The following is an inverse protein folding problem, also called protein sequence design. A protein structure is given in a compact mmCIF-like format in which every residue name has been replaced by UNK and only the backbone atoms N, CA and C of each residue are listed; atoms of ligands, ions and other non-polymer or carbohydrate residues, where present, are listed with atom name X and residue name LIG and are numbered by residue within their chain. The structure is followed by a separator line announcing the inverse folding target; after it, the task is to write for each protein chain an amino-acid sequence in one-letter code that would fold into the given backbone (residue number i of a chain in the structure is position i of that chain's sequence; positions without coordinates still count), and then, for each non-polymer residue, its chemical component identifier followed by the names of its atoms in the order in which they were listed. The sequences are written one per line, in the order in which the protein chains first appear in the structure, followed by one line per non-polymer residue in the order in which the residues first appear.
data_IF_088136318611
#
_entry.id   IF_088136318611
#
_cell.length_a   1.000
_cell.length_b   1.000
_cell.length_c   1.000
_cell.angle_alpha   90.00
_cell.angle_beta   90.00
_cell.angle_gamma   90.00
#
_symmetry.space_group_name_H-M   'P 1'
#
loop_
_entity.id
_entity.type
_entity.pdbx_description
1 polymer ?
#
# COMPACT_ATOMS: atom_id res chain seq x y z
N UNK A 1 25.47 2.41 59.12
CA UNK A 1 23.96 3.17 58.78
C UNK A 1 24.00 2.19 56.92
N UNK A 2 23.62 0.80 57.33
CA UNK A 2 23.39 -0.47 55.44
C UNK A 2 21.57 -0.33 55.04
N UNK A 3 21.00 1.06 55.29
CA UNK A 3 19.64 1.21 54.84
C UNK A 3 19.55 1.08 53.41
N UNK A 4 20.67 0.66 52.68
CA UNK A 4 20.24 0.54 50.87
C UNK A 4 20.72 -0.13 49.54
N UNK A 5 20.13 -1.25 49.93
CA UNK A 5 19.94 -2.17 48.84
C UNK A 5 18.54 -2.63 48.69
N UNK A 6 17.54 -3.24 49.66
CA UNK A 6 16.60 -3.78 49.42
C UNK A 6 15.48 -2.88 48.72
N UNK A 7 15.57 -1.57 49.28
CA UNK A 7 14.73 -0.26 49.24
C UNK A 7 15.27 -0.14 47.76
N UNK A 8 16.06 0.57 47.46
CA UNK A 8 16.04 0.60 45.88
C UNK A 8 15.97 -0.59 44.88
N UNK A 9 15.84 -1.87 45.19
CA UNK A 9 15.38 -2.80 44.58
C UNK A 9 13.89 -2.89 44.58
N UNK A 10 13.48 -2.52 45.20
CA UNK A 10 11.65 -2.54 45.89
C UNK A 10 11.34 -1.34 45.00
N UNK A 11 11.97 0.05 45.08
CA UNK A 11 11.77 0.90 44.51
C UNK A 11 11.62 0.79 42.68
N UNK A 12 12.93 0.39 42.08
CA UNK A 12 12.98 -0.48 40.71
C UNK A 12 11.86 -0.99 40.12
N UNK A 13 11.11 -2.18 41.05
CA UNK A 13 10.42 -3.47 40.77
C UNK A 13 9.06 -2.42 41.17
N UNK A 14 8.86 -1.69 41.97
CA UNK A 14 7.28 -0.71 41.70
C UNK A 14 7.23 -0.04 40.82
N UNK A 15 8.54 0.92 40.09
CA UNK A 15 8.27 1.49 38.94
C UNK A 15 8.57 0.60 37.70
N UNK A 16 9.07 -0.71 37.41
CA UNK A 16 8.99 -1.52 36.28
C UNK A 16 7.63 -1.86 36.09
N UNK A 17 6.33 -2.75 37.64
CA UNK A 17 5.41 -2.50 37.79
C UNK A 17 4.47 -1.67 37.20
N UNK A 18 4.45 -0.70 37.36
CA UNK A 18 3.94 0.54 37.54
C UNK A 18 4.18 1.29 35.95
N UNK A 19 4.89 0.68 34.97
CA UNK A 19 5.35 1.11 33.71
C UNK A 19 4.46 -0.16 32.85
N UNK A 20 4.52 -1.47 33.27
CA UNK A 20 3.63 -2.42 32.60
C UNK A 20 2.67 -2.32 32.93
N UNK A 21 1.73 -1.78 34.03
CA UNK A 21 0.56 -1.90 34.15
C UNK A 21 -0.20 -0.14 33.50
N UNK A 22 0.83 0.83 33.45
CA UNK A 22 0.52 1.74 32.72
C UNK A 22 0.38 1.63 30.65
N UNK A 23 1.56 0.80 31.08
CA UNK A 23 1.34 0.33 29.15
C UNK A 23 -0.02 -0.79 28.70
N UNK A 24 -0.26 -1.52 29.59
CA UNK A 24 -1.25 -1.88 29.86
C UNK A 24 -2.19 -1.51 29.67
N UNK A 25 -2.95 -0.55 30.47
CA UNK A 25 -4.15 0.14 30.63
C UNK A 25 -4.07 1.11 29.80
N UNK A 26 -3.08 1.74 28.87
CA UNK A 26 -3.09 2.58 27.25
C UNK A 26 -3.69 1.69 26.34
N UNK A 27 -3.04 0.55 26.65
CA UNK A 27 -3.61 -0.45 25.05
C UNK A 27 -4.89 -1.17 25.50
N UNK A 28 -5.50 -1.67 26.29
CA UNK A 28 -6.79 -2.36 27.18
C UNK A 28 -7.68 -1.06 26.75
N UNK A 29 -7.62 0.09 27.57
CA UNK A 29 -8.54 1.28 27.48
C UNK A 29 -8.84 2.17 25.93
N UNK A 30 -7.64 2.08 25.04
CA UNK A 30 -7.75 2.47 24.03
C UNK A 30 -8.97 1.83 23.03
N UNK A 31 -9.17 0.59 23.55
CA UNK A 31 -9.87 -0.42 22.60
C UNK A 31 -11.36 0.10 23.07
N UNK A 32 -11.33 0.56 24.27
CA UNK A 32 -12.87 1.62 24.55
C UNK A 32 -13.46 2.54 24.14
N UNK A 33 -12.73 3.23 23.50
CA UNK A 33 -13.05 4.56 23.17
C UNK A 33 -12.44 4.17 21.57
N UNK A 34 -12.84 3.41 20.89
CA UNK A 34 -12.73 2.79 19.68
C UNK A 34 -13.68 3.18 18.99
N UNK A 35 -13.95 3.75 17.78
CA UNK A 35 -14.69 4.06 17.09
C UNK A 35 -14.83 3.42 15.48
N UNK A 36 -15.76 3.33 15.11
CA UNK A 36 -16.44 2.29 13.56
C UNK A 36 -15.78 2.86 12.86
N UNK A 37 -14.64 2.20 12.19
CA UNK A 37 -15.04 2.87 10.52
C UNK A 37 -15.92 3.01 9.75
N UNK A 38 -15.84 4.24 9.12
CA UNK A 38 -16.89 4.97 9.06
C UNK A 38 -16.36 5.24 7.28
N UNK A 39 -17.12 4.98 5.84
CA UNK A 39 -16.39 4.92 4.52
C UNK A 39 -17.13 6.78 4.86
N UNK A 40 -15.78 7.25 3.79
CA UNK A 40 -15.79 8.90 3.31
C UNK A 40 -15.29 9.07 2.22
N UNK A 41 -16.50 10.16 1.61
CA UNK A 41 -15.66 10.58 0.21
C UNK A 41 -14.21 10.89 -0.16
N UNK A 42 -13.93 10.44 -1.04
CA UNK A 42 -12.38 9.87 -1.38
C UNK A 42 -11.48 10.96 -1.74
N UNK A 43 -10.36 11.24 -1.78
CA UNK A 43 -9.80 12.73 -2.28
C UNK A 43 -10.08 13.10 -3.63
N UNK A 44 -10.83 14.29 -3.71
CA UNK A 44 -11.24 14.91 -5.14
C UNK A 44 -9.97 14.76 -6.54
N UNK A 45 -8.76 14.55 -6.48
CA UNK A 45 -7.97 14.61 -7.40
C UNK A 45 -8.12 13.43 -8.17
N UNK A 46 -8.65 12.28 -7.79
CA UNK A 46 -9.13 11.35 -8.13
C UNK A 46 -10.49 11.25 -9.50
N UNK A 47 -11.44 12.10 -8.78
CA UNK A 47 -12.41 11.87 -9.79
C UNK A 47 -11.96 13.07 -11.10
N UNK A 48 -10.84 14.02 -11.13
CA UNK A 48 -10.37 15.07 -11.45
C UNK A 48 -9.63 14.41 -12.87
N UNK A 49 -8.61 13.36 -12.11
CA UNK A 49 -8.20 12.39 -13.13
C UNK A 49 -8.46 11.66 -14.10
N UNK A 50 -9.72 10.84 -13.78
CA UNK A 50 -11.42 10.27 -14.59
C UNK A 50 -11.46 11.08 -15.33
N UNK A 51 -12.15 12.29 -15.11
CA UNK A 51 -12.42 13.58 -15.67
C UNK A 51 -10.98 13.99 -17.08
N UNK A 52 -10.04 14.10 -16.82
CA UNK A 52 -9.39 14.17 -17.75
C UNK A 52 -8.54 12.96 -18.36
N UNK A 53 -8.83 11.82 -18.58
CA UNK A 53 -8.97 10.78 -19.39
C UNK A 53 -10.13 10.82 -20.18
N UNK A 54 -11.11 10.36 -19.62
CA UNK A 54 -12.49 10.71 -20.52
C UNK A 54 -12.66 11.78 -21.65
N UNK A 55 -12.04 13.10 -21.42
CA UNK A 55 -11.78 14.08 -22.25
C UNK A 55 -10.65 14.26 -23.29
N UNK A 56 -9.47 13.51 -22.61
CA UNK A 56 -8.35 13.28 -23.71
C UNK A 56 -7.97 12.56 -24.66
N UNK A 57 -8.12 13.66 -25.91
CA UNK A 57 -7.73 12.27 -27.13
C UNK A 57 -6.24 12.16 -27.52
N UNK A 58 -5.30 12.36 -26.12
CA UNK A 58 -3.99 11.88 -26.53
C UNK A 58 -3.66 10.70 -26.79
N UNK A 59 -2.88 10.50 -27.88
CA UNK A 59 -2.54 8.94 -27.88
C UNK A 59 -1.62 8.63 -26.43
N UNK A 60 -2.04 7.75 -26.06
CA UNK A 60 -0.95 7.01 -25.01
C UNK A 60 0.57 6.59 -25.30
N UNK A 61 1.90 6.88 -24.74
CA UNK A 61 2.52 6.76 -25.54
C UNK A 61 2.93 5.18 -25.79
N UNK A 62 3.57 5.13 -26.65
CA UNK A 62 3.75 3.86 -27.40
C UNK A 62 5.18 2.95 -26.66
N UNK A 63 4.93 2.44 -25.90
CA UNK A 63 6.54 1.69 -25.57
C UNK A 63 7.71 0.94 -26.64
N UNK A 64 8.78 1.04 -26.52
CA UNK A 64 9.42 0.53 -28.05
C UNK A 64 9.42 -0.63 -27.26
N UNK A 65 9.43 -1.70 -28.80
CA UNK A 65 9.32 -2.99 -28.60
C UNK A 65 10.65 -3.89 -27.80
N UNK A 66 10.82 -3.98 -26.89
CA UNK A 66 12.14 -4.89 -26.80
C UNK A 66 12.14 -6.26 -27.61
N UNK A 67 13.20 -6.70 -27.57
CA UNK A 67 13.46 -7.53 -27.81
C UNK A 67 13.10 -9.11 -27.12
N UNK A 68 12.16 -9.83 -27.30
CA UNK A 68 11.63 -11.02 -26.40
C UNK A 68 12.36 -11.70 -25.87
N UNK A 69 12.24 -11.78 -24.20
CA UNK A 69 13.72 -12.40 -23.46
C UNK A 69 13.33 -14.10 -23.91
N UNK A 70 14.24 -14.53 -24.65
CA UNK A 70 14.07 -15.78 -25.41
C UNK A 70 14.49 -16.84 -24.17
N UNK A 71 14.77 -15.86 -22.92
CA UNK A 71 15.52 -17.22 -21.76
C UNK A 71 14.56 -17.64 -20.71
N UNK A 72 12.91 -17.35 -20.91
CA UNK A 72 12.19 -17.99 -19.95
C UNK A 72 11.20 -18.85 -20.73
N UNK A 73 11.27 -20.53 -20.18
CA UNK A 73 10.80 -21.40 -20.40
C UNK A 73 9.17 -21.39 -20.30
N UNK A 74 8.51 -21.21 -21.47
CA UNK A 74 6.88 -21.38 -21.27
C UNK A 74 6.46 -22.31 -20.46
N UNK A 75 7.03 -23.39 -20.48
CA UNK A 75 6.61 -24.11 -19.32
C UNK A 75 6.35 -24.13 -17.83
N UNK A 76 7.64 -23.83 -17.58
CA UNK A 76 7.58 -23.18 -16.17
C UNK A 76 6.31 -22.18 -15.66
N UNK A 77 6.63 -20.93 -16.77
CA UNK A 77 5.89 -19.95 -16.66
C UNK A 77 4.62 -20.34 -16.51
N UNK A 78 3.78 -21.19 -17.10
CA UNK A 78 2.47 -21.43 -17.19
C UNK A 78 2.22 -22.16 -15.97
N UNK A 79 2.88 -22.99 -15.04
CA UNK A 79 3.07 -23.56 -14.03
C UNK A 79 2.65 -22.22 -12.87
N UNK A 80 3.50 -21.15 -13.19
CA UNK A 80 3.04 -19.84 -11.72
C UNK A 80 2.07 -18.88 -12.07
N UNK A 81 1.30 -19.41 -13.39
CA UNK A 81 -0.31 -18.32 -13.78
C UNK A 81 -1.69 -19.46 -13.03
N UNK A 82 -1.06 -20.58 -12.75
CA UNK A 82 -2.32 -21.59 -12.54
C UNK A 82 -3.27 -20.80 -11.87
N UNK A 83 -4.74 -20.86 -12.13
CA UNK A 83 -5.69 -20.01 -11.90
C UNK A 83 -5.75 -18.73 -11.39
N UNK A 84 -4.92 -17.88 -12.25
CA UNK A 84 -5.19 -16.51 -12.84
C UNK A 84 -6.00 -16.48 -13.48
N UNK A 85 -6.93 -15.09 -13.13
CA UNK A 85 -7.62 -14.19 -14.65
C UNK A 85 -7.27 -14.04 -15.34
N UNK A 86 -8.05 -13.37 -16.56
CA UNK A 86 -6.75 -12.76 -17.75
C UNK A 86 -6.50 -11.45 -17.26
N UNK A 87 -7.24 -10.91 -16.69
CA UNK A 87 -5.64 -9.56 -16.06
C UNK A 87 -4.62 -9.60 -15.13
N UNK A 88 -4.61 -10.86 -14.79
CA UNK A 88 -3.40 -11.35 -14.09
C UNK A 88 -2.23 -12.01 -14.46
N UNK A 89 -3.21 -12.33 -15.48
CA UNK A 89 -2.48 -13.59 -16.63
C UNK A 89 -1.55 -12.09 -17.56
N UNK A 90 -2.59 -11.11 -17.69
CA UNK A 90 -1.71 -10.27 -18.95
C UNK A 90 -0.85 -8.73 -17.92
N UNK A 91 -1.14 -9.30 -16.56
CA UNK A 91 0.33 -8.28 -15.51
C UNK A 91 1.58 -9.61 -15.13
N UNK A 92 1.63 -10.22 -14.75
CA UNK A 92 2.29 -11.36 -15.48
C UNK A 92 3.29 -11.45 -16.65
N UNK A 93 2.49 -11.91 -17.22
CA UNK A 93 3.44 -11.89 -18.14
C UNK A 93 4.13 -10.64 -18.82
N UNK A 94 3.35 -9.36 -18.62
CA UNK A 94 4.28 -7.86 -18.95
C UNK A 94 5.41 -7.81 -18.30
N UNK A 95 5.42 -8.35 -16.65
CA UNK A 95 6.59 -7.73 -16.13
C UNK A 95 7.41 -8.97 -16.34
N UNK A 96 7.09 -10.34 -16.73
CA UNK A 96 8.38 -11.74 -16.50
C UNK A 96 8.52 -11.34 -18.11
N UNK A 97 8.14 -11.52 -18.82
CA UNK A 97 8.44 -11.74 -20.52
C UNK A 97 8.49 -10.30 -21.42
N UNK A 98 7.43 -9.07 -20.99
CA UNK A 98 7.35 -8.31 -21.82
C UNK A 98 5.99 -8.57 -22.81
N UNK A 99 5.44 -9.58 -22.84
CA UNK A 99 4.81 -10.03 -24.15
C UNK A 99 3.85 -9.49 -24.32
N UNK A 100 2.79 -8.92 -23.59
CA UNK A 100 1.56 -7.83 -23.10
C UNK A 100 2.13 -6.64 -22.51
N UNK A 101 3.01 -5.97 -22.42
CA UNK A 101 3.44 -5.04 -21.76
C UNK A 101 2.58 -4.17 -22.80
N UNK A 102 2.35 -3.85 -23.56
CA UNK A 102 1.44 -2.38 -24.20
C UNK A 102 -0.27 -2.62 -24.06
N UNK A 103 -0.44 -4.18 -24.37
CA UNK A 103 -1.76 -4.00 -24.28
C UNK A 103 -2.34 -4.08 -22.71
N UNK A 104 -1.63 -4.22 -21.69
CA UNK A 104 -1.43 -3.95 -20.14
C UNK A 104 -1.42 -2.88 -20.13
N UNK A 105 -0.65 -1.96 -20.46
CA UNK A 105 -0.31 -0.41 -20.31
C UNK A 105 -1.19 0.52 -20.91
N UNK A 106 -2.09 -0.34 -22.01
CA UNK A 106 -3.26 0.70 -22.57
C UNK A 106 -4.85 0.58 -21.68
N UNK A 107 -4.94 -0.27 -20.67
CA UNK A 107 -5.72 -0.92 -20.01
C UNK A 107 -5.75 0.03 -18.64
N UNK A 108 -4.66 0.71 -18.14
CA UNK A 108 -4.53 1.63 -16.90
C UNK A 108 -5.35 2.76 -17.25
N UNK A 109 -5.64 3.34 -18.79
CA UNK A 109 -5.93 4.30 -19.34
C UNK A 109 -7.26 4.13 -19.94
N UNK A 110 -8.15 3.13 -19.68
CA UNK A 110 -9.07 2.27 -20.83
C UNK A 110 -10.39 3.20 -20.51
N UNK A 111 -11.28 4.05 -21.41
CA UNK A 111 -12.86 5.16 -20.83
C UNK A 111 -13.67 4.09 -19.58
N UNK A 112 -13.56 2.54 -20.20
CA UNK A 112 -14.43 2.16 -18.60
C UNK A 112 -13.83 2.46 -17.67
N UNK A 113 -14.11 2.91 -16.60
CA UNK A 113 -13.48 3.00 -15.04
C UNK A 113 -13.54 1.43 -14.44
N UNK A 114 -14.46 0.59 -14.78
CA UNK A 114 -14.31 -1.03 -14.52
C UNK A 114 -13.19 -1.86 -14.72
N UNK A 115 -12.73 -1.49 -16.37
CA UNK A 115 -11.52 -2.23 -16.82
C UNK A 115 -10.70 -1.39 -16.26
N UNK A 116 -10.34 -0.35 -15.57
CA UNK A 116 -9.15 0.47 -15.01
C UNK A 116 -8.57 0.08 -13.86
N UNK A 117 -10.40 -0.44 -13.00
CA UNK A 117 -10.22 -0.76 -11.55
C UNK A 117 -9.70 -2.48 -11.61
N UNK A 118 -10.27 -3.20 -12.60
CA UNK A 118 -10.07 -4.37 -12.49
C UNK A 118 -8.31 -5.18 -13.00
N UNK A 119 -8.13 -4.17 -14.54
CA UNK A 119 -6.36 -4.05 -14.20
C UNK A 119 -5.40 -4.21 -12.84
N UNK A 120 -5.88 -2.63 -12.52
CA UNK A 120 -5.71 -2.45 -11.10
C UNK A 120 -5.13 -3.73 -10.12
N UNK A 121 -6.42 -3.86 -9.98
CA UNK A 121 -6.76 -4.97 -9.16
C UNK A 121 -5.81 -6.35 -9.13
N UNK A 122 -5.65 -6.69 -10.56
CA UNK A 122 -5.01 -8.04 -11.14
C UNK A 122 -3.38 -7.44 -11.11
N UNK A 123 -2.96 -6.32 -11.12
CA UNK A 123 -1.62 -5.88 -10.82
C UNK A 123 -1.76 -5.61 -9.78
N UNK A 124 -1.84 -5.44 -8.38
CA UNK A 124 -1.59 -5.69 -7.22
C UNK A 124 -1.81 -6.89 -6.58
N UNK A 125 -2.56 -7.52 -6.91
CA UNK A 125 -3.00 -9.38 -6.80
C UNK A 125 -1.41 -9.79 -7.38
N UNK A 126 -1.10 -10.19 -8.61
CA UNK A 126 0.00 -10.19 -8.53
C UNK A 126 1.36 -9.70 -7.92
N UNK A 127 1.49 -8.56 -7.82
CA UNK A 127 2.87 -8.03 -7.17
C UNK A 127 2.63 -8.78 -5.68
N UNK A 128 1.72 -8.78 -5.16
CA UNK A 128 1.71 -8.89 -3.43
C UNK A 128 2.08 -11.15 -3.74
N UNK A 129 1.22 -11.41 -4.43
CA UNK A 129 1.58 -13.06 -5.04
C UNK A 129 3.04 -13.12 -4.88
N UNK A 130 3.81 -12.39 -5.93
CA UNK A 130 5.33 -13.07 -5.50
C UNK A 130 6.59 -11.83 -5.84
N UNK A 131 5.91 -10.95 -4.67
CA UNK A 131 7.41 -10.06 -3.96
C UNK A 131 8.31 -11.09 -3.33
N UNK A 132 8.02 -11.84 -2.82
CA UNK A 132 8.70 -12.91 -2.11
C UNK A 132 9.12 -14.10 -2.40
N UNK A 133 8.52 -14.56 -3.72
CA UNK A 133 9.11 -15.72 -4.69
C UNK A 133 10.29 -15.96 -5.46
N UNK A 134 11.25 -15.53 -4.85
CA UNK A 134 12.43 -15.79 -5.58
C UNK A 134 12.85 -17.08 -6.49
N UNK A 135 12.24 -18.10 -6.24
CA UNK A 135 12.31 -19.54 -7.32
C UNK A 135 11.59 -18.97 -8.75
N UNK A 136 10.74 -17.97 -8.53
CA UNK A 136 10.06 -17.20 -9.68
C UNK A 136 10.70 -16.66 -10.50
N UNK A 137 11.08 -15.94 -9.78
CA UNK A 137 12.26 -14.58 -10.42
C UNK A 137 11.93 -13.21 -10.60
N UNK A 138 10.26 -13.60 -10.12
CA UNK A 138 9.41 -12.43 -10.32
C UNK A 138 10.16 -11.15 -9.42
N UNK A 139 10.94 -11.24 -8.67
CA UNK A 139 11.58 -9.68 -7.71
C UNK A 139 12.47 -9.19 -8.83
N UNK A 140 13.04 -9.97 -9.29
CA UNK A 140 13.99 -9.49 -10.20
C UNK A 140 13.57 -8.56 -11.27
N UNK A 141 12.31 -9.50 -11.61
CA UNK A 141 11.65 -8.73 -12.86
C UNK A 141 10.68 -7.43 -12.81
N UNK A 142 10.56 -7.49 -11.39
CA UNK A 142 9.46 -6.87 -10.74
C UNK A 142 10.52 -5.36 -10.94
N UNK A 143 11.62 -5.45 -10.09
CA UNK A 143 12.29 -4.41 -9.57
C UNK A 143 13.03 -4.12 -11.16
N UNK A 144 12.85 -4.57 -12.28
CA UNK A 144 13.75 -4.57 -13.46
C UNK A 144 12.51 -3.54 -14.38
N UNK A 145 11.02 -3.63 -14.26
CA UNK A 145 10.09 -3.40 -14.89
C UNK A 145 9.96 -1.67 -14.17
N UNK A 146 9.74 -1.62 -12.57
CA UNK A 146 9.93 -0.43 -12.22
C UNK A 146 11.10 0.17 -12.44
N UNK A 147 12.04 -0.01 -12.77
CA UNK A 147 12.88 0.98 -12.93
C UNK A 147 13.41 1.49 -14.08
N UNK A 148 12.53 0.59 -15.39
CA UNK A 148 12.32 1.17 -16.52
C UNK A 148 11.87 2.32 -16.76
N UNK A 149 12.99 3.04 -17.47
CA UNK A 149 12.47 4.76 -17.81
C UNK A 149 11.72 4.68 -19.02
N UNK A 150 10.99 4.02 -19.72
CA UNK A 150 10.27 3.80 -20.54
C UNK A 150 9.09 4.00 -19.83
N UNK A 151 8.68 3.15 -18.91
CA UNK A 151 7.50 3.06 -18.33
C UNK A 151 6.82 4.59 -17.28
N UNK A 152 8.37 5.56 -17.54
CA UNK A 152 7.92 6.90 -16.71
C UNK A 152 6.71 7.80 -16.89
N UNK A 153 6.30 7.50 -18.59
CA UNK A 153 4.97 8.20 -18.79
C UNK A 153 3.68 7.47 -18.59
N UNK A 154 3.89 6.34 -18.33
CA UNK A 154 2.58 5.60 -17.72
C UNK A 154 2.47 5.53 -16.42
N UNK A 155 3.51 5.57 -15.27
CA UNK A 155 2.76 5.77 -13.76
C UNK A 155 2.00 6.77 -13.61
N UNK A 156 1.75 7.57 -13.98
CA UNK A 156 0.25 8.39 -13.58
C UNK A 156 -0.44 7.61 -13.73
N UNK A 157 -1.17 7.22 -14.67
CA UNK A 157 -2.36 6.73 -15.31
C UNK A 157 -2.06 5.39 -14.55
N UNK A 158 -0.95 4.34 -14.01
CA UNK A 158 -1.23 3.47 -13.47
C UNK A 158 -1.58 3.84 -12.10
N UNK A 159 -0.88 4.94 -11.40
CA UNK A 159 -1.22 4.89 -10.20
C UNK A 159 -2.78 5.51 -10.02
N UNK A 160 -3.63 6.31 -11.00
CA UNK A 160 -4.78 6.80 -10.91
C UNK A 160 -5.76 5.72 -11.03
N UNK A 161 -5.10 4.98 -11.67
CA UNK A 161 -6.70 3.43 -11.82
C UNK A 161 -6.06 2.51 -10.45
N UNK A 162 -4.71 2.68 -9.82
CA UNK A 162 -5.07 1.84 -8.38
C UNK A 162 -5.41 2.64 -7.56
N UNK A 163 -5.31 3.92 -7.56
CA UNK A 163 -6.38 4.99 -6.72
C UNK A 163 -8.08 4.19 -6.73
N UNK A 164 -8.59 4.56 -7.82
CA UNK A 164 -9.89 4.09 -8.11
C UNK A 164 -10.34 2.85 -7.93
N UNK A 165 -9.04 1.63 -7.73
CA UNK A 165 -9.34 0.49 -7.44
C UNK A 165 -9.40 0.05 -6.11
N UNK A 166 -8.60 1.08 -5.09
CA UNK A 166 -8.37 1.44 -3.54
C UNK A 166 -9.65 1.72 -2.86
N UNK A 167 -9.92 2.96 -3.97
CA UNK A 167 -11.56 3.22 -3.36
C UNK A 167 -12.80 2.48 -3.98
N UNK A 168 -12.96 1.83 -5.02
CA UNK A 168 -13.90 0.92 -5.34
C UNK A 168 -14.00 -0.26 -4.17
N UNK A 169 -12.42 -0.93 -3.70
CA UNK A 169 -12.38 -2.03 -3.02
C UNK A 169 -12.96 -1.13 -1.83
N UNK A 170 -12.28 -0.43 -0.72
CA UNK A 170 -13.07 0.21 0.36
C UNK A 170 -14.67 0.53 0.35
N UNK A 171 -15.41 1.00 -0.63
CA UNK A 171 -16.44 1.06 -0.87
C UNK A 171 -17.24 -0.23 -0.64
N UNK A 172 -16.90 -1.17 -1.33
CA UNK A 172 -17.42 -3.14 -1.57
C UNK A 172 -17.02 -3.83 -0.07
N UNK A 173 -15.89 -3.15 0.92
CA UNK A 173 -15.61 -4.05 1.63
C UNK A 173 -14.53 -5.02 1.48
N UNK A 174 -14.35 -4.84 -0.05
CA UNK A 174 -13.36 -6.17 -0.33
C UNK A 174 -11.82 -5.78 0.07
N UNK A 175 -10.78 -7.29 0.83
CA UNK A 175 -9.97 -6.94 0.73
C UNK A 175 -8.81 -6.53 0.13
N UNK A 176 -7.79 -6.10 0.33
CA UNK A 176 -6.98 -5.56 -0.78
C UNK A 176 -5.51 -5.27 -0.52
N UNK A 177 -4.40 -5.30 -0.97
CA UNK A 177 -3.04 -5.28 -1.18
C UNK A 177 -2.36 -3.84 -2.07
N UNK A 178 -3.43 -3.39 -2.68
CA UNK A 178 -3.19 -1.91 -3.24
C UNK A 178 -2.31 -1.14 -2.77
N UNK A 179 -2.43 -0.44 -1.37
CA UNK A 179 -1.12 0.13 -1.00
C UNK A 179 -0.24 -0.26 -0.89
N UNK A 180 0.34 -1.65 -1.10
CA UNK A 180 1.54 -1.92 -1.00
C UNK A 180 2.09 -1.90 -2.64
N UNK A 181 1.34 -2.31 -3.60
CA UNK A 181 1.75 -1.85 -5.28
C UNK A 181 2.24 0.00 -5.25
N UNK A 182 0.71 0.43 -4.65
CA UNK A 182 1.25 2.25 -4.96
C UNK A 182 2.20 2.71 -4.22
N UNK A 183 3.01 1.75 -3.36
CA UNK A 183 3.87 2.52 -2.48
C UNK A 183 5.33 2.37 -3.18
N UNK A 184 5.22 1.29 -4.04
CA UNK A 184 6.23 0.97 -4.95
C UNK A 184 6.44 1.75 -6.04
N UNK A 185 5.54 2.25 -6.47
CA UNK A 185 5.56 3.06 -7.65
C UNK A 185 6.63 4.04 -7.72
N UNK A 186 7.29 4.92 -8.70
CA UNK A 186 8.22 5.74 -8.82
C UNK A 186 6.96 7.32 -8.98
N UNK A 187 8.02 8.40 -8.28
CA UNK A 187 7.17 9.66 -8.37
C UNK A 187 5.78 9.72 -7.32
N UNK A 188 6.04 9.07 -6.39
CA UNK A 188 4.99 9.56 -5.59
C UNK A 188 4.81 10.59 -5.24
N UNK A 189 4.04 11.10 -4.46
CA UNK A 189 3.58 12.85 -4.16
C UNK A 189 2.33 12.77 -3.33
N UNK A 190 2.01 14.37 -3.18
CA UNK A 190 1.27 14.45 -2.33
C UNK A 190 0.07 13.74 -2.48
N UNK A 191 -0.69 13.62 -3.71
CA UNK A 191 -2.11 12.87 -4.16
C UNK A 191 -2.11 11.14 -3.26
N UNK A 192 -0.67 10.71 -3.33
CA UNK A 192 -0.76 9.26 -2.86
C UNK A 192 -0.50 9.88 -1.38
N UNK A 193 0.02 10.58 -0.84
CA UNK A 193 -0.35 10.42 1.03
C UNK A 193 -1.39 11.16 1.45
N UNK A 194 -1.84 11.65 0.63
CA UNK A 194 -3.69 12.40 0.68
C UNK A 194 -4.58 10.70 0.78
N UNK A 195 -4.62 9.86 -0.63
CA UNK A 195 -5.08 8.82 -0.55
C UNK A 195 -4.79 7.71 0.76
N UNK A 196 -3.71 7.29 0.97
CA UNK A 196 -3.13 6.90 1.93
C UNK A 196 -3.42 7.23 3.38
N UNK A 197 -3.76 8.42 3.60
CA UNK A 197 -4.36 9.61 4.94
C UNK A 197 -5.85 8.61 5.02
N UNK A 198 -6.08 8.99 4.04
CA UNK A 198 -7.60 8.85 3.05
C UNK A 198 -7.97 7.40 3.76
N UNK A 199 -7.19 5.99 3.21
CA UNK A 199 -7.37 4.66 3.17
C UNK A 199 -7.06 4.62 4.66
N UNK A 200 -6.17 4.99 5.19
CA UNK A 200 -5.60 4.50 6.83
C UNK A 200 -7.19 5.09 7.75
N UNK A 201 -7.94 5.91 7.45
CA UNK A 201 -9.30 6.48 8.09
C UNK A 201 -10.39 5.77 7.82
N UNK A 202 -10.73 5.28 6.31
CA UNK A 202 -11.84 4.94 5.75
C UNK A 202 -11.76 3.19 5.24
N UNK A 203 -10.98 3.00 5.58
CA UNK A 203 -10.66 1.39 4.46
C UNK A 203 -11.36 0.69 5.43
N UNK A 204 -12.44 -0.52 5.17
CA UNK A 204 -12.55 -1.19 6.30
C UNK A 204 -11.80 -2.53 6.78
N UNK A 205 -11.26 -2.78 5.17
CA UNK A 205 -10.11 -3.82 5.71
C UNK A 205 -8.98 -3.11 6.47
N UNK A 206 -8.50 -3.96 7.47
CA UNK A 206 -7.66 -3.51 8.72
C UNK A 206 -6.03 -3.32 8.24
N UNK A 207 -5.68 -4.53 7.19
CA UNK A 207 -4.77 -4.84 6.51
C UNK A 207 -4.22 -3.66 5.35
N UNK A 208 -5.63 -3.01 4.87
CA UNK A 208 -5.09 -1.60 4.30
C UNK A 208 -4.76 -0.77 4.87
N UNK A 209 -5.46 -0.28 6.09
CA UNK A 209 -5.60 0.73 7.01
C UNK A 209 -3.96 0.48 7.64
N UNK A 210 -3.47 -0.43 8.19
CA UNK A 210 -2.13 -0.56 8.44
C UNK A 210 -1.15 -0.21 7.88
N UNK A 211 -1.19 -1.07 6.02
CA UNK A 211 0.11 -0.14 4.91
C UNK A 211 -0.19 0.83 4.79
N UNK A 212 -1.25 1.56 4.88
CA UNK A 212 -1.86 2.70 4.29
C UNK A 212 -0.88 3.79 5.45
N UNK A 213 -1.16 3.52 7.00
CA UNK A 213 -0.59 4.70 8.25
C UNK A 213 0.92 4.13 7.87
N UNK A 214 1.37 3.05 7.81
CA UNK A 214 3.04 2.46 7.47
C UNK A 214 3.90 3.73 6.14
N UNK A 215 2.83 3.61 5.45
CA UNK A 215 3.61 4.06 3.79
C UNK A 215 3.21 5.91 4.25
N UNK A 216 2.64 6.59 5.02
CA UNK A 216 2.29 7.58 4.95
C UNK A 216 3.69 8.12 5.99
N UNK A 217 3.58 7.15 6.79
CA UNK A 217 5.14 7.57 7.91
C UNK A 217 6.29 7.71 7.63
N UNK A 218 6.40 6.65 6.46
CA UNK A 218 8.13 6.52 5.85
C UNK A 218 8.01 6.91 4.81
N UNK A 219 6.87 7.48 3.69
CA UNK A 219 6.89 8.39 2.37
C UNK A 219 7.03 9.90 2.20
N UNK A 220 7.51 10.31 3.95
CA UNK A 220 7.78 11.40 3.75
C UNK A 220 6.56 12.44 3.78
N UNK A 221 5.49 12.14 4.61
CA UNK A 221 4.14 12.72 4.91
C UNK A 221 5.17 13.85 5.88
N UNK A 222 5.50 14.38 6.41
CA UNK A 222 6.23 15.31 7.34
C UNK A 222 5.30 15.06 8.89
N UNK A 223 5.91 15.87 9.48
CA UNK A 223 5.03 15.93 10.90
C UNK A 223 3.66 16.19 11.21
N UNK A 224 3.31 17.19 10.08
CA UNK A 224 1.93 17.66 9.93
C UNK A 224 1.46 16.73 9.24
N UNK A 225 1.05 15.56 8.72
CA UNK A 225 0.57 14.67 8.34
C UNK A 225 0.15 13.46 8.88
N UNK A 226 1.76 13.26 9.04
CA UNK A 226 1.69 12.14 10.00
C UNK A 226 1.52 11.80 11.17
N UNK A 227 1.91 12.91 11.94
CA UNK A 227 1.47 13.30 13.49
C UNK A 227 -0.18 12.56 13.99
N UNK A 228 -0.85 13.63 13.29
CA UNK A 228 -2.36 14.17 13.33
C UNK A 228 -2.86 12.33 12.82
N UNK A 229 -2.37 11.78 12.05
CA UNK A 229 -2.99 10.32 11.65
C UNK A 229 -2.37 9.51 12.47
N UNK A 230 -1.43 9.46 13.22
CA UNK A 230 -1.38 8.47 14.32
C UNK A 230 -2.03 8.53 15.37
N UNK A 231 -1.79 9.53 15.36
CA UNK A 231 -2.59 10.20 16.85
C UNK A 231 -3.96 9.56 16.58
N UNK A 232 -4.59 9.70 16.00
CA UNK A 232 -5.97 9.83 15.25
C UNK A 232 -5.96 8.15 15.59
N UNK A 233 -5.12 7.03 15.03
CA UNK A 233 -5.08 5.56 15.07
C UNK A 233 -5.22 4.69 16.24
N UNK A 234 -4.71 5.51 16.66
CA UNK A 234 -4.71 5.03 18.17
C UNK A 234 -5.56 3.97 18.94
N UNK A 235 -7.18 5.37 18.21
CA UNK A 235 -8.59 4.38 18.40
C UNK A 235 -9.10 3.87 17.61
N UNK A 236 -8.48 3.14 16.70
CA UNK A 236 -8.87 2.38 15.58
C UNK A 236 -9.58 1.06 16.47
N UNK A 237 -10.81 0.26 15.51
CA UNK A 237 -11.34 -0.62 16.12
C UNK A 237 -10.47 -1.91 16.47
N UNK A 238 -9.27 -1.95 15.20
CA UNK A 238 -8.76 -3.03 15.26
C UNK A 238 -7.64 -2.91 16.20
N UNK A 239 -6.64 -4.06 17.32
CA UNK A 239 -5.52 -4.05 17.95
C UNK A 239 -4.43 -3.31 17.35
N UNK A 240 -4.13 -4.45 15.87
CA UNK A 240 -3.26 -4.50 15.18
C UNK A 240 -2.79 -3.08 14.49
N UNK A 241 -3.75 -2.07 14.20
CA UNK A 241 -3.90 -0.96 13.86
C UNK A 241 -3.38 0.14 14.70
N UNK A 242 -4.19 0.44 15.98
CA UNK A 242 -3.72 0.95 17.50
C UNK A 242 -2.08 0.86 17.60
N UNK A 243 -1.36 -1.07 17.88
CA UNK A 243 -0.16 -1.06 18.04
C UNK A 243 0.77 -0.54 16.35
N UNK A 244 0.33 -0.58 15.90
CA UNK A 244 0.82 -0.12 14.40
C UNK A 244 1.31 1.48 14.55
N UNK A 245 0.21 2.20 15.11
CA UNK A 245 0.45 3.08 15.03
C UNK A 245 1.15 4.03 16.12
N UNK A 246 1.11 3.71 17.52
CA UNK A 246 1.50 3.38 18.97
C UNK A 246 3.80 3.67 18.58
N UNK A 247 3.62 2.00 17.44
CA UNK A 247 5.22 1.75 17.41
C UNK A 247 5.40 2.66 16.65
N UNK A 248 5.03 3.54 15.63
CA UNK A 248 5.29 4.21 14.33
C UNK A 248 5.71 5.43 14.98
N UNK A 249 4.96 6.39 16.09
CA UNK A 249 4.69 6.94 16.75
C UNK A 249 6.43 7.41 17.65
N UNK A 250 6.60 6.17 18.31
CA UNK A 250 7.93 5.56 18.82
C UNK A 250 8.66 5.77 18.34
N UNK A 251 8.85 5.10 17.18
CA UNK A 251 9.74 5.35 16.36
C UNK A 251 10.47 6.66 15.74
N UNK A 252 8.94 7.40 15.52
CA UNK A 252 9.62 8.96 15.02
C UNK A 252 10.05 10.00 16.15
N UNK A 253 9.65 9.35 17.21
CA UNK A 253 10.04 10.50 18.52
C UNK A 253 11.30 9.83 18.66
N UNK A 254 12.42 8.62 18.60
CA UNK A 254 13.70 8.82 18.84
C UNK A 254 14.31 8.53 17.50
N UNK A 255 13.82 8.89 16.52
CA UNK A 255 14.46 9.53 14.96
C UNK A 255 14.90 7.74 14.03
N UNK A 256 14.48 6.72 14.41
CA UNK A 256 14.54 5.59 13.27
C UNK A 256 13.31 5.88 11.95
N UNK A 257 12.59 5.94 11.88
CA UNK A 257 12.06 6.70 10.81
C UNK A 257 11.68 8.66 10.74
#
# INVERSE_FOLDING_TARGET
MTLRYPLKHILISLTAIALVAAVFLVHTLGGLNSQPVVYAEPPAFVERYATAINNSTAPIPSVPAKPKSNDTDHTVLTKWMEGFTYEETLAFKAIMTGETLDEFLRLFSHPDKAQRIKVASAFAAVQIKYTHNEESGYPKKRNQFMADKSLTAHFPVIRNALAEALIATAKEGIPTRIPYTLAWLTGQGQETIELFTWSAQHHPDHNVRRSSIYYVSILNGGENVAGPLLQSRIHDPVYSVRKLALDLRFRKLIGDI
#
